data_IF_233570723338
#
_entry.id   IF_233570723338
#
_cell.length_a   1.000
_cell.length_b   1.000
_cell.length_c   1.000
_cell.angle_alpha   90.00
_cell.angle_beta   90.00
_cell.angle_gamma   90.00
#
_symmetry.space_group_name_H-M   'P 1'
#
loop_
_entity.id
_entity.type
_entity.pdbx_description
1 polymer ?
#
# COMPACT_ATOMS: atom_id res chain seq x y z
N UNK A 1 70.55 7.02 10.16
CA UNK A 1 69.50 6.73 10.42
C UNK A 1 68.35 7.56 10.79
N UNK A 2 68.94 8.92 11.53
CA UNK A 2 68.19 10.29 11.31
C UNK A 2 67.47 10.87 10.54
N UNK A 3 67.98 10.51 9.06
CA UNK A 3 67.38 11.44 8.15
C UNK A 3 66.63 10.28 7.04
N UNK A 4 66.84 9.05 7.22
CA UNK A 4 65.69 8.31 6.96
C UNK A 4 64.61 8.10 7.92
N UNK A 5 64.18 8.53 8.77
CA UNK A 5 63.14 8.17 9.66
C UNK A 5 62.32 9.79 9.54
N UNK A 6 63.52 10.80 9.29
CA UNK A 6 62.81 11.99 8.95
C UNK A 6 62.19 11.76 7.31
N UNK A 7 62.59 11.26 6.64
CA UNK A 7 62.05 11.75 5.28
C UNK A 7 60.68 10.34 4.56
N UNK A 8 60.90 9.21 6.13
CA UNK A 8 59.72 8.41 6.03
C UNK A 8 58.32 9.11 6.62
N UNK A 9 58.45 10.02 8.08
CA UNK A 9 57.67 10.86 8.68
C UNK A 9 57.51 12.08 7.47
N UNK A 10 57.91 12.61 6.22
CA UNK A 10 57.71 13.65 5.63
C UNK A 10 56.30 12.91 4.47
N UNK A 11 56.53 12.08 4.01
CA UNK A 11 56.03 11.17 3.38
C UNK A 11 54.55 10.37 3.67
N UNK A 12 54.38 10.01 5.33
CA UNK A 12 53.34 9.85 5.82
C UNK A 12 52.51 10.91 6.22
N UNK A 13 53.07 12.07 6.55
CA UNK A 13 52.22 13.06 6.37
C UNK A 13 51.39 13.88 4.78
N UNK A 14 52.06 13.59 3.85
CA UNK A 14 51.78 13.86 2.48
C UNK A 14 51.04 13.41 2.15
N UNK A 15 50.75 11.64 2.45
CA UNK A 15 49.67 10.71 2.28
C UNK A 15 48.47 11.17 3.43
N UNK A 16 48.48 11.66 4.73
CA UNK A 16 47.43 12.25 5.35
C UNK A 16 46.44 13.29 4.79
N UNK A 17 47.74 14.31 4.15
CA UNK A 17 46.42 15.24 3.74
C UNK A 17 45.72 14.85 2.35
N UNK A 18 45.81 14.04 1.66
CA UNK A 18 44.92 13.56 1.02
C UNK A 18 43.69 12.53 1.24
N UNK A 19 43.21 13.14 1.89
CA UNK A 19 41.65 12.30 2.05
C UNK A 19 40.79 13.45 1.37
N UNK A 20 40.56 13.09 0.18
CA UNK A 20 39.68 13.14 -0.37
C UNK A 20 37.97 12.15 0.14
N UNK A 21 37.12 13.51 0.74
CA UNK A 21 36.18 12.54 0.76
C UNK A 21 35.45 12.08 -0.73
N UNK A 22 35.30 10.75 -0.53
CA UNK A 22 34.93 10.11 -1.59
C UNK A 22 33.76 10.18 -2.16
N UNK A 23 33.44 10.84 -3.35
CA UNK A 23 31.47 11.56 -3.68
C UNK A 23 31.03 9.46 -3.62
N UNK A 24 29.48 10.05 -3.24
CA UNK A 24 29.13 8.57 -2.65
C UNK A 24 27.91 8.30 -4.60
N UNK A 25 28.34 9.72 -5.55
CA UNK A 25 27.87 9.55 -6.16
C UNK A 25 27.94 10.54 -7.46
N UNK A 26 27.81 10.33 -8.88
CA UNK A 26 28.62 11.12 -9.74
C UNK A 26 26.86 12.44 -10.36
N UNK A 27 27.62 12.96 -10.24
CA UNK A 27 26.71 14.48 -10.05
C UNK A 27 25.78 14.53 -11.52
N UNK A 28 23.92 14.86 -11.40
CA UNK A 28 23.55 14.09 -12.45
C UNK A 28 22.68 12.95 -12.14
N UNK A 29 23.50 11.96 -11.15
CA UNK A 29 22.61 10.52 -11.02
C UNK A 29 21.26 10.69 -10.26
N UNK A 30 20.79 10.22 -10.70
CA UNK A 30 19.58 10.04 -9.85
C UNK A 30 18.83 8.30 -9.42
N UNK A 31 18.31 7.82 -8.24
CA UNK A 31 17.72 7.17 -7.66
C UNK A 31 16.43 6.97 -7.28
N UNK A 32 15.91 6.01 -6.64
CA UNK A 32 15.03 6.40 -6.33
C UNK A 32 14.88 4.88 -4.75
N UNK A 33 14.85 5.98 -3.90
CA UNK A 33 15.01 4.82 -2.59
C UNK A 33 13.83 4.93 -1.95
N UNK A 34 12.76 4.14 -1.55
CA UNK A 34 11.41 3.69 -1.53
C UNK A 34 10.85 4.66 -2.41
N UNK A 35 9.36 5.54 -1.90
CA UNK A 35 9.03 6.09 -2.85
C UNK A 35 9.61 7.89 -2.80
N UNK A 36 10.48 8.18 -2.58
CA UNK A 36 11.39 8.98 -2.72
C UNK A 36 12.53 9.36 -3.95
N UNK A 37 12.18 10.44 -4.79
CA UNK A 37 13.23 10.44 -5.75
C UNK A 37 14.27 11.08 -5.56
N UNK A 38 15.30 10.71 -5.50
CA UNK A 38 17.22 11.35 -5.34
C UNK A 38 17.54 12.00 -6.55
N UNK A 39 18.34 13.09 -6.68
CA UNK A 39 19.30 13.12 -7.55
C UNK A 39 20.86 13.72 -7.01
N UNK A 40 21.41 12.92 -7.81
CA UNK A 40 23.16 13.69 -6.93
C UNK A 40 23.58 14.75 -7.32
N UNK A 41 23.72 15.60 -6.55
CA UNK A 41 24.37 17.00 -6.34
C UNK A 41 25.67 17.31 -5.26
N UNK A 42 27.08 17.76 -6.34
CA UNK A 42 27.94 18.05 -6.02
C UNK A 42 28.63 16.72 -4.79
N UNK A 43 28.73 15.62 -5.39
CA UNK A 43 28.62 14.14 -4.73
C UNK A 43 27.64 13.85 -4.15
N UNK A 44 26.58 14.30 -3.38
CA UNK A 44 26.01 13.72 -2.56
C UNK A 44 24.52 13.41 -3.12
N UNK A 45 23.40 12.63 -2.63
CA UNK A 45 22.34 12.69 -2.62
C UNK A 45 21.64 13.33 -2.20
N UNK A 46 20.74 14.10 -3.17
CA UNK A 46 19.37 14.64 -2.66
C UNK A 46 17.91 14.08 -2.45
N UNK A 47 17.36 13.73 -2.15
CA UNK A 47 16.25 13.30 -1.84
C UNK A 47 15.17 14.26 -1.86
N UNK A 48 13.74 14.07 -2.13
CA UNK A 48 12.65 14.08 -1.77
C UNK A 48 12.15 13.44 -0.26
N UNK A 49 11.67 14.36 0.67
CA UNK A 49 11.14 13.74 2.39
C UNK A 49 9.33 13.58 2.10
N UNK A 50 9.09 12.57 0.94
CA UNK A 50 8.06 11.99 1.12
C UNK A 50 7.15 11.05 2.18
N UNK A 51 6.42 11.00 2.60
CA UNK A 51 6.25 10.11 3.64
C UNK A 51 5.70 9.04 2.85
N UNK A 52 6.28 7.74 2.59
CA UNK A 52 6.01 6.25 2.10
C UNK A 52 5.26 5.38 2.67
N UNK A 53 4.28 5.37 2.43
CA UNK A 53 3.06 4.72 3.08
C UNK A 53 3.27 3.22 1.98
N UNK A 54 3.63 2.35 3.58
CA UNK A 54 3.42 0.84 2.73
C UNK A 54 2.41 0.78 2.81
N UNK A 55 1.86 0.67 1.60
CA UNK A 55 0.34 0.07 1.18
C UNK A 55 0.85 -1.38 1.67
N UNK A 56 0.56 -1.78 2.77
CA UNK A 56 0.26 -3.30 3.74
C UNK A 56 -0.55 -3.45 2.27
N UNK A 57 0.01 -4.68 1.26
CA UNK A 57 -0.64 -5.15 0.59
C UNK A 57 -1.83 -5.39 1.11
N UNK A 58 -3.43 -5.02 1.49
CA UNK A 58 -4.56 -5.84 2.51
C UNK A 58 -4.35 -7.17 1.94
N UNK A 59 -4.10 -7.92 2.50
CA UNK A 59 -4.39 -9.56 2.10
C UNK A 59 -5.38 -9.66 1.19
N UNK A 60 -4.55 -10.25 0.08
CA UNK A 60 -5.36 -9.39 -1.43
C UNK A 60 -6.77 -10.83 -0.91
N UNK A 61 -7.61 -10.02 -0.73
CA UNK A 61 -9.12 -10.56 -0.17
C UNK A 61 -9.01 -12.05 -1.06
N UNK A 62 -9.45 -12.92 -0.79
CA UNK A 62 -9.46 -14.64 -1.25
C UNK A 62 -10.75 -15.04 -1.01
N UNK A 63 -11.35 -15.74 -1.52
CA UNK A 63 -12.92 -16.89 -1.15
C UNK A 63 -12.71 -18.00 -1.97
N UNK A 64 -12.94 -18.67 -1.68
CA UNK A 64 -13.34 -19.78 -2.48
C UNK A 64 -14.54 -19.51 -3.44
N UNK A 65 -14.22 -19.91 -5.04
CA UNK A 65 -15.37 -19.51 -5.72
C UNK A 65 -16.20 -19.81 -5.62
N UNK A 66 -17.75 -18.84 -5.71
CA UNK A 66 -18.94 -19.32 -5.75
C UNK A 66 -19.17 -19.37 -4.13
N UNK A 67 -18.86 -19.96 -2.95
CA UNK A 67 -18.94 -19.84 -1.76
C UNK A 67 -19.93 -18.53 -1.39
N UNK A 68 -20.60 -18.67 -0.40
CA UNK A 68 -21.63 -17.96 0.31
C UNK A 68 -21.28 -17.95 1.73
N UNK A 69 -20.92 -16.38 2.39
CA UNK A 69 -20.34 -16.20 3.52
C UNK A 69 -21.55 -15.00 4.13
N UNK A 70 -21.37 -14.94 5.31
CA UNK A 70 -21.72 -13.71 6.15
C UNK A 70 -21.04 -13.13 6.55
N UNK A 71 -20.41 -11.62 5.88
CA UNK A 71 -20.02 -10.44 6.46
C UNK A 71 -20.96 -9.11 7.43
N UNK A 72 -20.27 -8.93 8.31
CA UNK A 72 -21.68 -8.32 9.47
C UNK A 72 -22.96 -8.62 9.44
N UNK A 73 -24.18 -7.99 8.66
CA UNK A 73 -25.42 -8.18 8.62
C UNK A 73 -25.57 -8.71 6.77
N UNK A 74 -24.46 -8.33 6.23
CA UNK A 74 -24.66 -8.71 4.96
C UNK A 74 -24.26 -10.30 4.15
N UNK A 75 -24.91 -11.13 3.26
CA UNK A 75 -24.66 -12.60 2.49
C UNK A 75 -24.02 -11.96 1.42
N UNK A 76 -22.58 -12.22 1.22
CA UNK A 76 -21.51 -12.39 0.14
C UNK A 76 -21.88 -13.41 -0.51
N UNK A 77 -21.43 -13.12 -1.52
CA UNK A 77 -20.95 -14.61 -2.76
C UNK A 77 -20.05 -14.39 -3.20
N UNK A 78 -18.96 -15.28 -3.35
CA UNK A 78 -17.66 -14.87 -3.53
C UNK A 78 -17.84 -15.03 -5.50
N UNK A 79 -17.13 -14.66 -6.56
CA UNK A 79 -16.89 -14.01 -7.39
C UNK A 79 -16.16 -15.43 -8.28
N UNK A 80 -16.50 -15.90 -9.26
CA UNK A 80 -15.64 -17.15 -9.91
C UNK A 80 -14.82 -17.19 -10.00
N UNK A 81 -13.63 -15.62 -10.03
CA UNK A 81 -12.39 -15.60 -9.98
C UNK A 81 -11.75 -15.55 -8.43
N UNK A 82 -12.20 -16.00 -7.59
CA UNK A 82 -11.84 -15.88 -6.18
C UNK A 82 -11.52 -14.92 -5.25
N UNK A 83 -11.55 -13.39 -5.76
CA UNK A 83 -11.03 -12.54 -5.89
C UNK A 83 -11.85 -11.46 -5.17
N UNK A 84 -13.20 -11.13 -5.87
CA UNK A 84 -14.20 -10.16 -5.27
C UNK A 84 -15.27 -11.26 -4.65
N UNK A 85 -16.03 -10.58 -3.69
CA UNK A 85 -17.34 -10.97 -3.14
C UNK A 85 -18.58 -9.94 -3.46
N UNK A 86 -19.88 -10.57 -3.99
CA UNK A 86 -21.00 -9.70 -4.42
C UNK A 86 -21.66 -9.65 -2.88
N UNK A 87 -22.08 -8.49 -2.30
CA UNK A 87 -22.92 -8.82 -1.12
C UNK A 87 -24.44 -8.45 -1.84
N UNK A 88 -25.40 -9.11 -0.65
CA UNK A 88 -27.04 -9.06 -1.25
C UNK A 88 -27.46 -9.18 0.09
N UNK A 89 -28.70 -8.02 0.03
CA UNK A 89 -29.69 -7.44 1.49
C UNK A 89 -30.48 -8.14 1.40
N UNK A 90 -31.26 -8.65 0.61
CA UNK A 90 -32.10 -9.83 0.43
C UNK A 90 -32.29 -10.43 -1.11
N UNK A 91 -32.87 -11.53 -1.12
CA UNK A 91 -33.31 -12.31 -2.36
C UNK A 91 -33.80 -11.81 -3.33
N UNK A 92 -32.78 -11.34 -4.51
CA UNK A 92 -33.24 -10.75 -5.67
C UNK A 92 -34.76 -10.93 -6.13
N UNK A 93 -36.08 -9.68 -6.56
CA UNK A 93 -36.90 -10.45 -6.92
C UNK A 93 -37.92 -10.65 -5.70
N UNK A 94 -37.78 -11.11 -4.50
CA UNK A 94 -38.34 -11.59 -3.88
C UNK A 94 -39.32 -10.52 -2.87
N UNK A 95 -40.68 -10.68 -2.95
CA UNK A 95 -41.40 -10.24 -1.47
C UNK A 95 -41.63 -10.95 -0.39
N UNK A 96 -41.03 -9.75 0.75
CA UNK A 96 -40.89 -10.33 1.77
C UNK A 96 -41.35 -9.88 3.28
N UNK A 97 -41.32 -9.63 4.71
CA UNK A 97 -42.04 -9.04 5.35
C UNK A 97 -40.36 -8.60 6.50
N UNK A 98 -40.63 -7.39 6.86
CA UNK A 98 -39.77 -6.65 7.70
C UNK A 98 -40.77 -6.04 8.21
N UNK A 99 -40.97 -6.59 10.08
CA UNK A 99 -41.89 -6.26 10.87
C UNK A 99 -43.40 -6.18 10.17
N UNK A 100 -43.90 -5.23 10.34
CA UNK A 100 -45.29 -4.84 10.01
C UNK A 100 -45.26 -4.68 8.09
N UNK A 101 -44.35 -4.22 7.62
CA UNK A 101 -43.87 -3.79 6.70
C UNK A 101 -44.01 -4.88 5.67
N UNK A 102 -44.38 -4.79 4.28
CA UNK A 102 -44.27 -5.66 2.97
C UNK A 102 -43.11 -4.93 2.27
N UNK A 103 -41.92 -5.59 2.31
CA UNK A 103 -40.81 -5.24 1.16
C UNK A 103 -40.27 -5.88 -0.04
N UNK A 104 -40.07 -5.22 -0.87
CA UNK A 104 -39.66 -5.71 -2.42
C UNK A 104 -38.35 -5.79 -2.81
N UNK A 105 -37.88 -6.63 -3.15
CA UNK A 105 -36.34 -6.58 -3.07
C UNK A 105 -36.01 -6.34 -4.89
N UNK A 106 -35.17 -5.61 -5.17
CA UNK A 106 -34.38 -5.27 -6.40
C UNK A 106 -34.45 -6.34 -7.02
N UNK A 107 -33.72 -5.94 -8.26
CA UNK A 107 -33.24 -7.53 -9.37
C UNK A 107 -31.88 -7.60 -9.64
N UNK A 108 -31.50 -6.94 -8.28
CA UNK A 108 -29.65 -7.23 -7.99
C UNK A 108 -29.87 -7.70 -6.62
N UNK A 109 -30.77 -7.75 -5.83
CA UNK A 109 -30.64 -8.12 -4.30
C UNK A 109 -29.99 -7.16 -3.37
N UNK A 110 -29.53 -5.93 -3.69
CA UNK A 110 -28.79 -4.95 -3.20
C UNK A 110 -29.79 -4.05 -2.62
N UNK A 111 -30.90 -3.85 -2.73
CA UNK A 111 -32.22 -3.13 -1.84
C UNK A 111 -33.02 -3.38 -1.90
N UNK A 112 -33.84 -3.16 -1.16
CA UNK A 112 -35.60 -3.49 -1.24
C UNK A 112 -36.29 -2.10 -0.94
N UNK A 113 -37.64 -1.55 -1.45
CA UNK A 113 -38.40 -0.88 -1.31
C UNK A 113 -39.63 -1.71 -0.51
N UNK A 114 -39.94 -0.57 0.83
CA UNK A 114 -41.08 -1.35 1.44
C UNK A 114 -41.93 -0.08 2.13
N UNK A 115 -42.99 -0.94 2.16
CA UNK A 115 -44.31 0.13 2.35
C UNK A 115 -43.80 0.56 4.11
N UNK A 116 -45.08 1.43 4.40
CA UNK A 116 -44.31 2.37 5.54
C UNK A 116 -45.55 2.56 6.46
N UNK A 117 -45.94 1.44 6.90
CA UNK A 117 -46.75 1.44 8.38
C UNK A 117 -46.56 1.48 9.35
N UNK A 118 -46.89 2.00 10.37
CA UNK A 118 -46.80 2.02 11.85
C UNK A 118 -47.10 0.59 12.25
N UNK A 119 -45.48 -0.27 12.77
CA UNK A 119 -45.86 -1.45 13.45
C UNK A 119 -45.95 -0.87 14.78
N UNK A 120 -46.99 -1.76 15.76
CA UNK A 120 -47.71 -1.96 17.01
C UNK A 120 -46.91 -3.16 17.93
#
# INVERSE_FOLDING_TARGET
>A
MKTLILCCLVLSVLIASVVSEEAECNNGDTKKVDCNSCRCTNGLWSCTKKVCLERKTRNAFSCKPGETFKRDCNSCTCTLDGKNAVYTVCQPGTTFKKDCNTCVCNKDGTNAACTLKACL
#
